data_IF_787263017178
#
_entry.id   IF_787263017178
#
_cell.length_a   1.000
_cell.length_b   1.000
_cell.length_c   1.000
_cell.angle_alpha   90.00
_cell.angle_beta   90.00
_cell.angle_gamma   90.00
#
_symmetry.space_group_name_H-M   'P 1'
#
loop_
_entity.id
_entity.type
_entity.pdbx_description
1 polymer ?
#
# COMPACT_ATOMS: atom_id res chain seq x y z
N UNK A 1 -7.94 -16.57 -5.96
CA UNK A 1 -7.99 -15.81 -6.56
C UNK A 1 -7.41 -14.82 -6.21
N UNK A 2 -7.09 -13.40 -7.64
CA UNK A 2 -6.19 -12.65 -7.26
C UNK A 2 -7.13 -11.19 -7.04
N UNK A 3 -6.91 -10.94 -5.70
CA UNK A 3 -7.61 -9.94 -5.35
C UNK A 3 -6.93 -8.66 -5.44
N UNK A 4 -7.07 -7.89 -6.94
CA UNK A 4 -6.67 -6.66 -7.62
C UNK A 4 -7.66 -5.89 -7.06
N UNK A 5 -7.37 -4.75 -5.93
CA UNK A 5 -8.22 -3.88 -5.81
C UNK A 5 -8.04 -2.75 -6.69
N UNK A 6 -9.32 -1.94 -7.15
CA UNK A 6 -9.80 -1.69 -8.35
C UNK A 6 -8.68 -0.46 -9.13
N UNK A 7 -8.07 0.25 -7.78
CA UNK A 7 -7.33 1.75 -7.66
C UNK A 7 -5.69 0.74 -7.75
N UNK A 8 -5.30 -0.30 -7.81
CA UNK A 8 -4.26 -0.65 -7.59
C UNK A 8 -3.30 -1.18 -9.27
N UNK A 9 -2.11 -0.81 -9.24
CA UNK A 9 -1.59 -1.40 -10.75
C UNK A 9 -1.50 -2.97 -11.38
N UNK A 10 -1.92 -3.88 -10.71
CA UNK A 10 -2.66 -5.45 -11.03
C UNK A 10 -3.91 -5.06 -11.44
N UNK A 11 -4.79 -4.46 -10.90
CA UNK A 11 -6.21 -4.36 -11.42
C UNK A 11 -6.32 -3.31 -12.95
N UNK A 12 -5.40 -2.67 -12.93
CA UNK A 12 -5.35 -1.24 -14.11
C UNK A 12 -4.43 -2.15 -15.07
N UNK A 13 -3.43 -3.37 -14.61
CA UNK A 13 -2.98 -3.68 -15.86
C UNK A 13 -3.62 -4.82 -16.45
N UNK A 14 -5.47 -5.59 -15.86
CA UNK A 14 -5.83 -6.15 -15.87
C UNK A 14 -7.15 -5.73 -17.02
N UNK A 15 -7.58 -4.20 -16.77
CA UNK A 15 -8.23 -3.60 -17.74
C UNK A 15 -7.61 -3.02 -18.62
N UNK A 16 -6.31 -2.23 -18.65
CA UNK A 16 -5.94 -2.36 -19.93
C UNK A 16 -5.31 -3.37 -20.89
N UNK A 17 -5.19 -4.66 -20.41
CA UNK A 17 -5.49 -6.01 -21.53
C UNK A 17 -6.49 -6.40 -21.75
N UNK A 18 -7.58 -6.23 -21.28
CA UNK A 18 -9.31 -6.80 -21.57
C UNK A 18 -9.52 -5.67 -22.66
N UNK A 19 -9.45 -3.95 -22.67
CA UNK A 19 -9.55 -3.49 -23.14
C UNK A 19 -8.93 -3.16 -24.90
N UNK A 20 -7.79 -3.86 -24.48
CA UNK A 20 -7.00 -4.72 -26.38
C UNK A 20 -7.64 -5.67 -26.35
N UNK A 21 -8.64 -6.30 -26.01
CA UNK A 21 -9.05 -7.85 -26.21
C UNK A 21 -7.90 -8.66 -25.95
N UNK A 22 -7.30 -8.69 -24.77
CA UNK A 22 -6.41 -9.60 -24.16
C UNK A 22 -7.10 -10.65 -23.83
N UNK A 23 -6.57 -11.80 -23.85
CA UNK A 23 -7.84 -12.58 -23.23
C UNK A 23 -6.99 -13.39 -21.88
N UNK A 24 -5.47 -13.10 -22.18
CA UNK A 24 -4.65 -13.59 -20.40
C UNK A 24 -3.80 -12.81 -20.22
N UNK A 25 -3.47 -12.61 -19.11
CA UNK A 25 -2.44 -11.95 -18.99
C UNK A 25 -1.46 -12.83 -17.75
N UNK A 26 0.10 -13.26 -18.46
CA UNK A 26 0.69 -13.89 -17.48
C UNK A 26 1.17 -13.60 -16.58
N UNK A 27 1.23 -13.58 -15.06
CA UNK A 27 1.90 -13.55 -14.04
C UNK A 27 2.07 -14.76 -13.13
N UNK A 28 3.62 -14.17 -12.04
CA UNK A 28 4.40 -14.94 -10.98
C UNK A 28 4.10 -14.24 -10.14
N UNK A 29 3.99 -15.37 -9.34
CA UNK A 29 3.92 -14.99 -7.25
C UNK A 29 5.77 -15.23 -7.02
N UNK A 30 6.10 -14.99 -6.26
CA UNK A 30 7.49 -14.84 -5.32
C UNK A 30 6.76 -14.94 -4.10
N UNK A 31 7.26 -15.77 -3.43
CA UNK A 31 7.12 -16.34 -2.55
C UNK A 31 8.62 -16.13 -1.42
N UNK A 32 8.58 -15.34 0.00
CA UNK A 32 9.75 -15.56 0.40
C UNK A 32 11.22 -14.69 -0.26
N UNK A 33 10.91 -13.66 -1.44
CA UNK A 33 11.99 -12.72 -1.29
C UNK A 33 12.23 -12.05 -0.50
N UNK A 34 13.35 -11.26 -0.56
CA UNK A 34 14.47 -10.61 -0.32
C UNK A 34 13.52 -9.71 0.88
N UNK A 35 13.23 -9.13 2.11
CA UNK A 35 12.16 -7.90 2.55
C UNK A 35 12.47 -7.09 1.98
N UNK A 36 13.40 -6.05 1.20
CA UNK A 36 13.19 -5.15 0.04
C UNK A 36 12.09 -5.11 -0.82
N UNK A 37 12.17 -6.46 -1.37
CA UNK A 37 11.51 -6.61 -2.66
C UNK A 37 10.01 -6.83 -2.51
N UNK A 38 10.13 -7.58 -1.04
CA UNK A 38 8.15 -7.59 -0.54
C UNK A 38 7.99 -6.16 -0.58
N UNK A 39 8.70 -5.47 -0.12
CA UNK A 39 8.79 -3.55 0.23
C UNK A 39 7.96 -2.91 -1.02
N UNK A 40 8.98 -3.26 -1.55
CA UNK A 40 9.36 -2.67 -3.31
C UNK A 40 7.69 -2.57 -3.81
N UNK A 41 6.27 -4.20 -3.50
CA UNK A 41 5.87 -4.56 -4.14
C UNK A 41 4.66 -3.97 -3.50
N UNK A 42 4.76 -3.24 -2.46
CA UNK A 42 3.91 -2.76 -1.73
C UNK A 42 3.73 -1.41 -1.94
N UNK A 43 4.90 -0.84 -2.14
CA UNK A 43 5.11 0.96 -2.66
C UNK A 43 4.05 1.15 -3.15
N UNK A 44 3.77 2.78 -2.67
CA UNK A 44 3.00 3.90 -3.69
C UNK A 44 3.67 4.63 -4.72
N UNK A 45 3.96 3.75 -5.57
CA UNK A 45 4.82 3.68 -6.66
C UNK A 45 4.37 4.23 -7.76
N UNK A 46 4.40 5.47 -8.72
CA UNK A 46 3.88 6.14 -10.03
C UNK A 46 4.37 4.61 -10.83
N UNK A 47 3.14 4.27 -11.81
CA UNK A 47 3.24 3.31 -12.59
C UNK A 47 4.60 2.83 -13.84
N UNK A 48 5.20 4.07 -14.17
CA UNK A 48 6.02 3.47 -14.91
C UNK A 48 7.00 3.55 -14.08
N UNK A 49 6.90 3.13 -12.81
CA UNK A 49 8.76 2.91 -11.84
C UNK A 49 8.55 1.66 -11.69
N UNK A 50 8.89 0.86 -12.17
CA UNK A 50 9.60 -0.66 -12.21
C UNK A 50 10.03 -1.10 -10.08
N UNK A 51 9.29 -1.99 -9.70
CA UNK A 51 9.40 -2.53 -8.55
C UNK A 51 10.66 -2.49 -7.83
N UNK A 52 11.51 -3.75 -9.42
CA UNK A 52 12.57 -4.39 -8.65
C UNK A 52 13.61 -3.29 -8.66
N UNK A 53 13.66 -2.52 -9.49
CA UNK A 53 14.91 -0.81 -9.95
C UNK A 53 14.59 -0.22 -8.62
N UNK A 54 13.41 -0.02 -8.10
CA UNK A 54 12.97 0.40 -6.62
C UNK A 54 13.89 -0.04 -5.63
N UNK A 55 13.71 -1.34 -5.54
CA UNK A 55 14.12 -2.74 -4.28
C UNK A 55 15.41 -2.44 -4.61
N UNK A 56 16.07 -2.61 -5.75
CA UNK A 56 17.43 -2.10 -5.74
C UNK A 56 18.48 -0.83 -5.09
N UNK A 57 17.29 0.21 -5.28
CA UNK A 57 17.62 1.65 -5.35
C UNK A 57 17.66 1.08 -3.80
N UNK A 58 17.22 1.04 -2.85
CA UNK A 58 16.69 1.22 -1.39
C UNK A 58 17.85 0.12 -0.55
N UNK A 59 18.18 -0.78 -1.58
CA UNK A 59 19.34 -2.32 -1.26
C UNK A 59 20.58 -1.62 -1.89
N UNK A 60 20.82 -0.57 -2.04
CA UNK A 60 22.41 -0.05 -2.92
C UNK A 60 22.41 -1.56 -3.60
N UNK A 61 21.92 -2.60 -4.24
CA UNK A 61 22.35 -3.14 -5.23
C UNK A 61 21.55 -4.11 -5.82
N UNK A 62 21.49 -4.13 -7.37
CA UNK A 62 20.60 -4.86 -8.03
C UNK A 62 20.09 -6.18 -7.56
N UNK A 63 18.90 -5.99 -7.94
CA UNK A 63 17.88 -8.12 -7.50
C UNK A 63 18.36 -7.99 -8.98
N UNK A 64 18.55 -9.85 -8.49
CA UNK A 64 18.96 -10.71 -9.38
C UNK A 64 17.53 -11.47 -10.12
N UNK A 65 17.31 -11.26 -11.25
CA UNK A 65 16.19 -11.80 -11.39
C UNK A 65 16.77 -13.22 -12.73
N UNK A 66 15.62 -13.91 -12.91
CA UNK A 66 15.42 -15.48 -13.62
C UNK A 66 14.35 -15.31 -14.19
N UNK A 67 14.26 -15.91 -15.70
CA UNK A 67 13.44 -16.06 -16.70
C UNK A 67 12.69 -17.12 -15.54
N UNK A 68 11.48 -17.42 -15.83
CA UNK A 68 10.48 -18.27 -15.36
C UNK A 68 10.24 -19.26 -16.65
N UNK A 69 9.85 -20.50 -16.09
CA UNK A 69 9.77 -21.90 -16.98
C UNK A 69 8.67 -21.52 -18.01
N UNK A 70 7.50 -21.30 -17.39
CA UNK A 70 6.30 -21.47 -18.67
C UNK A 70 6.01 -20.36 -19.02
N UNK A 71 5.82 -18.87 -18.59
CA UNK A 71 5.36 -17.42 -19.17
C UNK A 71 6.88 -16.83 -19.18
N UNK A 72 6.57 -15.84 -20.56
CA UNK A 72 7.90 -15.23 -20.72
C UNK A 72 8.24 -13.27 -19.78
N UNK A 73 8.09 -13.93 -18.31
CA UNK A 73 8.19 -12.87 -16.94
C UNK A 73 9.35 -13.49 -16.35
N UNK A 74 10.23 -12.66 -15.57
CA UNK A 74 11.41 -12.45 -14.92
C UNK A 74 10.83 -12.34 -13.38
N UNK A 75 11.72 -13.11 -12.81
CA UNK A 75 11.44 -13.19 -11.01
C UNK A 75 12.55 -13.52 -9.97
N UNK A 76 12.56 -12.62 -8.63
CA UNK A 76 13.85 -12.48 -7.77
C UNK A 76 14.29 -13.97 -8.10
N UNK A 77 15.51 -14.69 -8.14
CA UNK A 77 16.55 -15.18 -8.34
C UNK A 77 16.18 -15.73 -7.21
N UNK A 78 16.91 -15.20 -6.15
CA UNK A 78 16.56 -15.61 -4.26
C UNK A 78 15.22 -16.06 -4.35
N UNK A 79 13.81 -15.80 -4.48
CA UNK A 79 12.84 -16.27 -4.04
C UNK A 79 12.96 -17.61 -3.17
N UNK A 80 12.05 -17.86 -2.72
CA UNK A 80 12.15 -19.74 -2.29
C UNK A 80 10.72 -20.06 -2.96
N UNK A 81 9.76 -19.86 -3.07
CA UNK A 81 9.08 -20.85 -3.58
C UNK A 81 8.45 -19.19 -5.35
N UNK A 82 8.30 -19.51 -6.32
CA UNK A 82 7.24 -19.28 -7.35
C UNK A 82 6.32 -20.17 -7.47
N UNK A 83 5.68 -19.23 -7.57
CA UNK A 83 3.94 -19.83 -8.88
C UNK A 83 4.00 -18.82 -10.02
N UNK A 84 3.96 -19.45 -11.58
CA UNK A 84 4.04 -19.19 -12.46
C UNK A 84 2.63 -19.53 -13.16
N UNK A 85 1.88 -18.71 -14.20
CA UNK A 85 0.98 -19.06 -14.35
C UNK A 85 0.38 -17.17 -14.94
N UNK A 86 -0.75 -17.29 -15.41
CA UNK A 86 -1.74 -17.00 -15.77
C UNK A 86 -3.37 -16.45 -15.41
N UNK A 87 -3.45 -15.49 -15.62
CA UNK A 87 -5.48 -14.88 -15.40
C UNK A 87 -6.05 -14.73 -16.68
N UNK A 88 -6.94 -15.32 -16.48
CA UNK A 88 -8.11 -15.31 -17.96
C UNK A 88 -9.05 -14.03 -17.83
N UNK A 89 -8.99 -12.92 -18.77
CA UNK A 89 -9.83 -11.83 -18.39
C UNK A 89 -11.00 -11.87 -18.29
N UNK A 90 -11.77 -13.01 -19.09
CA UNK A 90 -13.40 -13.29 -18.45
C UNK A 90 -13.83 -14.45 -17.56
N UNK A 91 -12.76 -14.58 -17.13
CA UNK A 91 -13.41 -15.60 -15.34
C UNK A 91 -12.65 -14.94 -14.47
N UNK A 92 -14.16 -14.99 -13.47
CA UNK A 92 -14.22 -14.52 -12.50
C UNK A 92 -15.31 -15.58 -11.27
N UNK A 93 -14.67 -16.09 -10.12
CA UNK A 93 -15.21 -16.90 -8.89
C UNK A 93 -15.19 -16.09 -8.04
N UNK A 94 -16.61 -16.35 -7.30
CA UNK A 94 -16.81 -16.00 -6.22
C UNK A 94 -15.69 -16.66 -4.85
N UNK A 95 -14.95 -15.78 -4.38
CA UNK A 95 -14.24 -16.27 -3.17
C UNK A 95 -14.24 -15.60 -1.55
N UNK A 96 -13.59 -15.45 -0.70
CA UNK A 96 -14.08 -15.03 0.28
C UNK A 96 -15.32 -15.38 1.14
N UNK A 97 -15.31 -14.95 2.34
CA UNK A 97 -14.70 -14.15 3.39
C UNK A 97 -13.68 -14.10 3.82
N UNK A 98 -12.74 -13.57 3.91
CA UNK A 98 -11.38 -13.69 3.97
C UNK A 98 -10.81 -12.78 5.28
N UNK A 99 -10.46 -13.42 6.16
CA UNK A 99 -9.72 -12.54 7.25
C UNK A 99 -8.58 -11.49 6.63
N UNK A 100 -8.49 -10.33 7.01
CA UNK A 100 -8.16 -8.77 6.72
C UNK A 100 -7.18 -8.14 7.67
N UNK A 101 -6.34 -7.79 7.21
CA UNK A 101 -5.31 -6.61 7.88
C UNK A 101 -6.40 -5.76 9.05
N UNK A 102 -7.69 -5.20 8.85
CA UNK A 102 -8.21 -4.51 9.55
C UNK A 102 -8.70 -5.05 10.49
N UNK A 103 -8.46 -6.39 11.15
CA UNK A 103 -8.58 -7.37 11.78
C UNK A 103 -10.01 -7.50 11.67
N UNK A 104 -11.20 -7.70 10.63
CA UNK A 104 -12.21 -8.14 10.32
C UNK A 104 -12.21 -9.22 9.18
N UNK A 105 -13.31 -9.53 8.37
CA UNK A 105 -13.44 -10.35 7.78
C UNK A 105 -13.82 -9.53 6.46
N UNK A 106 -13.16 -9.48 5.22
CA UNK A 106 -13.58 -8.74 4.13
C UNK A 106 -15.23 -9.73 3.99
N UNK A 107 -15.90 -9.08 3.02
CA UNK A 107 -16.59 -10.01 2.09
C UNK A 107 -16.45 -10.54 0.57
N UNK A 108 -17.37 -11.56 0.52
CA UNK A 108 -17.06 -12.40 -0.18
C UNK A 108 -17.22 -11.59 -1.52
N UNK A 109 -16.64 -11.56 -3.12
CA UNK A 109 -16.63 -11.10 -3.88
C UNK A 109 -16.06 -11.83 -5.19
N UNK A 110 -16.47 -11.68 -6.74
CA UNK A 110 -15.92 -11.99 -7.62
C UNK A 110 -14.57 -11.96 -8.12
N UNK A 111 -13.62 -12.35 -8.10
CA UNK A 111 -12.26 -12.05 -8.34
C UNK A 111 -11.67 -12.79 -9.46
N UNK A 112 -10.62 -12.13 -10.22
CA UNK A 112 -9.75 -13.24 -11.61
C UNK A 112 -9.64 -14.29 -11.02
N UNK A 113 -9.40 -15.68 -11.42
CA UNK A 113 -8.69 -16.36 -11.34
C UNK A 113 -7.00 -16.83 -11.61
N UNK A 114 -6.39 -17.24 -10.68
CA UNK A 114 -5.06 -17.13 -11.47
C UNK A 114 -4.76 -18.90 -11.68
N UNK A 115 -4.00 -18.85 -13.05
CA UNK A 115 -4.11 -20.40 -12.98
C UNK A 115 -2.86 -20.72 -13.33
N UNK A 116 -2.27 -22.05 -12.22
CA UNK A 116 -0.74 -22.22 -11.87
C UNK A 116 -0.45 -23.06 -12.86
N UNK A 117 0.71 -22.71 -13.93
CA UNK A 117 1.30 -23.72 -14.75
C UNK A 117 2.05 -24.59 -14.26
N UNK A 118 3.34 -24.11 -13.58
CA UNK A 118 4.12 -24.64 -12.87
C UNK A 118 4.80 -23.63 -11.22
N UNK A 119 5.10 -24.75 -10.81
CA UNK A 119 5.81 -24.09 -9.16
C UNK A 119 7.14 -24.59 -9.09
N UNK A 120 7.68 -23.84 -8.98
CA UNK A 120 9.21 -23.92 -8.86
C UNK A 120 9.90 -23.32 -7.52
N UNK A 121 10.81 -24.08 -7.15
CA UNK A 121 11.11 -23.65 -5.12
C UNK A 121 12.67 -24.51 -5.96
N UNK A 122 13.24 -23.64 -4.47
CA UNK A 122 14.53 -23.85 -3.51
C UNK A 122 14.78 -25.52 -3.43
N UNK A 123 15.42 -25.70 -3.11
CA UNK A 123 15.56 -27.46 -2.87
C UNK A 123 15.20 -28.19 -1.05
N UNK A 124 15.32 -26.41 -0.38
CA UNK A 124 14.38 -26.75 1.07
C UNK A 124 13.79 -25.32 1.42
N UNK A 125 12.74 -24.81 0.76
CA UNK A 125 11.92 -24.05 0.64
C UNK A 125 11.70 -23.47 2.27
N UNK A 126 11.73 -22.33 2.34
CA UNK A 126 11.35 -21.64 3.67
C UNK A 126 9.62 -21.07 2.80
N UNK A 127 8.72 -21.49 3.83
CA UNK A 127 7.38 -20.35 3.46
C UNK A 127 7.18 -19.48 4.11
N UNK A 128 7.34 -17.87 3.48
CA UNK A 128 7.39 -16.98 4.58
C UNK A 128 5.50 -16.75 4.41
N UNK A 129 5.19 -16.48 5.71
CA UNK A 129 3.78 -16.47 6.06
C UNK A 129 3.67 -15.46 7.13
N UNK A 130 2.57 -14.60 7.68
CA UNK A 130 2.08 -13.68 8.15
C UNK A 130 0.81 -14.28 8.89
N UNK A 131 0.55 -13.65 9.65
CA UNK A 131 -0.82 -14.17 10.69
C UNK A 131 -1.92 -12.75 10.48
N UNK A 132 -2.22 -12.64 9.91
CA UNK A 132 -3.41 -11.28 9.05
C UNK A 132 -4.54 -11.26 10.25
N UNK A 133 -4.37 -9.79 10.95
CA UNK A 133 -5.16 -9.62 11.83
C UNK A 133 -5.16 -8.47 12.29
N UNK A 134 -5.70 -8.07 13.97
CA UNK A 134 -5.45 -7.16 14.55
C UNK A 134 -4.34 -6.65 14.47
N UNK A 135 -3.74 -5.59 14.44
CA UNK A 135 -2.99 -4.40 14.58
C UNK A 135 -2.47 -4.79 15.73
N UNK A 136 -0.75 -4.63 16.16
CA UNK A 136 0.12 -5.21 15.12
C UNK A 136 0.70 -5.99 14.70
N UNK A 137 0.80 -6.10 13.12
CA UNK A 137 1.19 -7.07 12.45
C UNK A 137 2.38 -6.62 11.28
N UNK A 138 3.10 -6.72 10.23
CA UNK A 138 3.69 -7.05 9.30
C UNK A 138 3.39 -5.92 8.38
N UNK A 139 2.06 -5.24 8.09
CA UNK A 139 1.91 -4.45 7.71
C UNK A 139 1.88 -2.50 8.10
N UNK A 140 1.95 -2.87 9.54
CA UNK A 140 2.14 -1.70 10.59
C UNK A 140 3.57 -1.14 10.31
N UNK A 141 4.65 -2.09 10.45
CA UNK A 141 6.18 -1.95 9.66
C UNK A 141 6.30 -1.56 8.34
N UNK A 142 5.71 -2.28 7.43
CA UNK A 142 5.90 -1.87 5.95
C UNK A 142 5.62 0.00 5.61
N UNK A 143 4.13 -0.17 6.36
CA UNK A 143 3.66 1.26 6.73
C UNK A 143 4.75 2.55 7.43
N UNK A 144 5.37 1.91 8.33
CA UNK A 144 5.99 2.97 8.50
C UNK A 144 7.56 3.05 8.04
N UNK A 145 7.99 2.29 6.94
CA UNK A 145 8.85 2.11 6.33
C UNK A 145 8.49 2.94 4.95
N UNK A 146 7.11 3.04 4.58
CA UNK A 146 6.25 4.12 3.63
C UNK A 146 6.23 5.19 3.67
N UNK A 147 5.90 5.39 5.25
CA UNK A 147 5.89 7.22 5.80
C UNK A 147 7.58 7.45 6.06
N UNK A 148 8.75 6.82 5.96
CA UNK A 148 9.72 7.96 5.95
C UNK A 148 10.50 7.72 5.04
N UNK A 149 10.30 6.66 4.21
CA UNK A 149 10.71 6.69 2.83
C UNK A 149 10.17 7.62 1.63
N UNK A 150 8.99 7.90 1.85
CA UNK A 150 7.78 8.91 1.27
C UNK A 150 7.95 9.96 1.83
N UNK A 151 8.23 10.76 2.84
CA UNK A 151 7.77 11.60 3.85
C UNK A 151 8.50 13.14 2.73
N UNK A 152 10.33 12.84 2.51
CA UNK A 152 10.84 13.68 1.23
C UNK A 152 9.82 14.22 0.31
N UNK A 153 9.75 13.48 -0.22
CA UNK A 153 8.78 13.57 -2.02
C UNK A 153 7.53 14.19 -1.19
N UNK A 154 6.37 13.70 -0.16
CA UNK A 154 5.65 14.45 0.26
C UNK A 154 5.84 16.34 0.58
N UNK A 155 7.16 16.25 1.23
CA UNK A 155 7.51 17.65 1.81
C UNK A 155 8.02 18.15 -0.03
N UNK A 156 8.30 18.35 -0.73
CA UNK A 156 8.87 18.18 -1.98
C UNK A 156 7.13 19.15 -2.30
N UNK A 157 6.18 18.14 -2.48
CA UNK A 157 4.62 18.49 -2.95
C UNK A 157 4.29 19.42 -1.53
N UNK A 158 4.27 19.55 -0.96
CA UNK A 158 3.64 19.92 0.37
C UNK A 158 4.50 20.71 1.83
N UNK A 159 5.65 22.02 1.36
CA UNK A 159 6.70 21.74 1.97
C UNK A 159 6.66 22.52 3.43
N UNK A 160 5.33 22.79 3.66
CA UNK A 160 4.75 23.10 5.12
C UNK A 160 4.78 21.88 6.02
N UNK A 161 4.69 20.80 5.19
CA UNK A 161 4.78 19.38 6.13
C UNK A 161 6.20 19.23 7.13
N UNK A 162 6.24 19.27 8.40
CA UNK A 162 7.32 18.99 8.96
C UNK A 162 7.15 17.31 8.97
N UNK A 163 7.01 16.89 9.78
CA UNK A 163 6.41 14.84 9.91
C UNK A 163 5.42 14.51 9.64
N UNK A 164 4.66 13.18 9.39
CA UNK A 164 3.80 12.77 8.84
C UNK A 164 3.69 11.11 10.56
N UNK A 165 3.28 10.60 10.73
CA UNK A 165 2.71 9.36 11.42
C UNK A 165 1.04 8.49 10.93
N UNK A 166 1.10 8.02 10.21
CA UNK A 166 -0.04 6.64 10.45
C UNK A 166 0.27 5.59 11.52
N UNK A 167 -0.17 6.08 12.44
CA UNK A 167 -0.71 5.21 13.54
C UNK A 167 -0.96 3.77 13.88
N UNK A 168 -0.89 3.08 14.35
CA UNK A 168 -1.04 1.48 14.46
C UNK A 168 -2.73 1.00 14.48
N UNK A 169 -3.35 2.20 14.95
CA UNK A 169 -4.68 2.12 15.57
C UNK A 169 -5.25 2.21 14.12
N UNK A 170 -4.46 3.24 13.93
CA UNK A 170 -5.32 3.32 11.74
C UNK A 170 -5.62 2.38 10.87
N UNK A 171 -4.76 1.35 11.43
CA UNK A 171 -4.16 0.30 10.51
C UNK A 171 -3.59 0.53 9.21
N UNK A 172 -2.35 1.48 9.61
CA UNK A 172 -1.70 2.25 8.71
C UNK A 172 -2.22 2.88 7.37
N UNK A 173 -3.07 3.08 7.30
CA UNK A 173 -3.97 3.66 6.30
C UNK A 173 -5.35 4.20 6.37
N UNK A 174 -5.91 4.30 7.36
CA UNK A 174 -7.35 4.42 8.14
C UNK A 174 -6.92 5.55 8.90
N UNK A 175 -5.89 6.60 9.40
CA UNK A 175 -5.21 7.44 10.18
C UNK A 175 -4.44 7.96 9.32
N UNK A 176 -4.34 9.24 9.37
CA UNK A 176 -2.97 10.13 9.22
C UNK A 176 -3.06 11.21 9.98
N UNK A 177 -1.55 11.11 10.98
CA UNK A 177 -1.47 12.32 11.41
C UNK A 177 -0.47 13.27 10.99
N UNK A 178 -0.49 14.81 11.04
CA UNK A 178 0.60 15.30 10.28
C UNK A 178 0.54 16.64 10.80
N UNK A 179 2.00 17.41 11.66
CA UNK A 179 2.36 18.25 11.55
C UNK A 179 3.20 19.10 10.43
N UNK A 180 2.21 20.73 10.41
CA UNK A 180 2.84 21.60 9.33
C UNK A 180 3.18 22.90 10.23
N UNK A 181 3.65 23.44 9.37
CA UNK A 181 4.48 24.91 9.51
C UNK A 181 3.26 26.12 8.64
N UNK A 182 2.81 25.97 9.99
CA UNK A 182 1.00 26.70 9.07
C UNK A 182 1.79 28.55 9.19
N UNK A 183 0.97 28.52 7.92
CA UNK A 183 1.46 30.41 7.44
C UNK A 183 0.22 31.28 7.28
N UNK A 184 -1.00 30.64 7.26
CA UNK A 184 -2.25 31.40 7.14
C UNK A 184 -3.36 30.39 7.58
N UNK A 185 -4.45 31.20 8.05
CA UNK A 185 -5.97 30.56 8.14
C UNK A 185 -5.94 29.74 6.90
N UNK A 186 -7.44 28.69 7.77
CA UNK A 186 -7.21 27.79 6.91
C UNK A 186 -5.92 26.71 6.22
N UNK A 187 -4.43 26.87 6.19
CA UNK A 187 -3.59 25.82 5.88
C UNK A 187 -4.05 24.49 5.90
N UNK A 188 -4.45 24.21 7.59
CA UNK A 188 -4.49 22.92 7.85
C UNK A 188 -5.43 21.92 6.83
N UNK A 189 -6.30 22.97 6.61
CA UNK A 189 -7.77 22.51 5.26
C UNK A 189 -6.66 22.15 3.79
N UNK A 190 -5.72 23.15 3.42
CA UNK A 190 -4.97 22.80 1.86
C UNK A 190 -4.05 21.72 1.97
N UNK A 191 -3.75 21.15 3.27
CA UNK A 191 -3.02 19.80 3.75
C UNK A 191 -3.61 18.68 3.40
N UNK A 192 -5.08 18.69 4.43
CA UNK A 192 -6.18 18.26 4.06
C UNK A 192 -6.34 17.26 2.63
N UNK A 193 -6.91 18.32 1.96
CA UNK A 193 -7.55 18.54 0.62
C UNK A 193 -6.56 17.85 -0.48
N UNK A 194 -5.10 18.07 -0.29
CA UNK A 194 -3.98 17.97 -0.79
C UNK A 194 -3.37 16.22 -0.43
N UNK A 195 -3.83 15.98 0.70
CA UNK A 195 -3.53 14.38 1.33
C UNK A 195 -4.55 13.38 0.67
N UNK A 196 -5.78 13.89 0.98
CA UNK A 196 -7.01 12.75 0.28
C UNK A 196 -7.09 12.69 -1.54
N UNK A 197 -6.60 13.69 -2.16
CA UNK A 197 -6.60 13.85 -3.62
C UNK A 197 -5.05 13.17 -3.75
N UNK A 198 -4.12 12.39 -2.90
CA UNK A 198 -3.00 12.06 -3.18
C UNK A 198 -2.90 10.72 -3.09
N UNK A 199 -3.24 9.42 -4.60
CA UNK A 199 -2.68 8.14 -4.44
C UNK A 199 -3.58 7.39 -3.24
N UNK A 200 -2.72 6.54 -3.05
CA UNK A 200 -3.28 6.05 -2.04
C UNK A 200 -3.72 6.27 -0.40
N UNK A 201 -3.18 7.78 -0.39
CA UNK A 201 -4.35 8.30 0.61
C UNK A 201 -5.42 8.96 0.58
N UNK A 202 -5.99 8.56 -0.27
CA UNK A 202 -7.50 8.84 -0.49
C UNK A 202 -8.76 8.21 -0.05
N UNK A 203 -7.95 6.98 0.82
CA UNK A 203 -8.70 5.76 1.77
C UNK A 203 -8.47 6.28 2.93
N UNK A 204 -7.45 7.80 3.18
CA UNK A 204 -7.73 7.73 4.75
C UNK A 204 -8.90 8.34 5.78
N UNK A 205 -9.42 7.58 6.13
CA UNK A 205 -10.51 8.01 6.99
C UNK A 205 -10.63 9.02 8.22
N UNK A 206 -9.79 9.67 8.37
CA UNK A 206 -9.18 10.62 9.75
C UNK A 206 -8.03 11.04 9.22
N UNK A 207 -8.31 12.57 9.28
CA UNK A 207 -6.76 13.19 8.87
C UNK A 207 -6.19 14.22 9.87
N UNK A 208 -5.71 14.02 10.96
CA UNK A 208 -5.59 14.78 12.26
C UNK A 208 -4.04 16.15 11.43
N UNK A 209 -4.13 17.22 11.49
CA UNK A 209 -3.89 18.16 10.92
C UNK A 209 -3.15 19.05 12.66
N UNK A 210 -1.52 18.84 12.85
CA UNK A 210 -1.13 19.39 14.29
C UNK A 210 -0.20 20.61 13.58
N UNK A 211 0.30 21.74 14.92
CA UNK A 211 1.11 22.40 14.80
C UNK A 211 2.78 21.59 14.76
N UNK A 212 3.79 22.38 14.27
CA UNK A 212 5.20 21.70 13.47
C UNK A 212 5.86 21.31 14.92
N UNK A 213 5.55 21.77 15.99
CA UNK A 213 6.68 21.72 17.44
C UNK A 213 5.90 20.35 17.95
N UNK A 214 4.80 19.90 17.57
CA UNK A 214 4.16 18.55 17.97
C UNK A 214 4.65 17.36 17.30
N UNK A 215 4.96 16.96 18.54
CA UNK A 215 5.78 15.06 18.27
C UNK A 215 4.68 14.10 17.92
N UNK A 216 4.53 14.17 16.44
CA UNK A 216 3.59 13.16 15.54
C UNK A 216 3.54 11.73 15.77
N UNK A 217 4.73 11.36 16.13
CA UNK A 217 4.96 10.09 16.59
C UNK A 217 4.39 9.55 17.98
N UNK A 218 4.43 10.98 18.73
CA UNK A 218 3.26 10.54 20.10
C UNK A 218 2.14 10.91 20.16
N UNK A 219 1.11 9.51 20.32
CA UNK A 219 0.03 9.44 20.16
C UNK A 219 -0.38 10.27 21.20
N UNK A 220 -0.04 9.64 22.45
CA UNK A 220 -0.44 10.77 23.67
C UNK A 220 -0.77 12.27 23.78
N UNK A 221 1.13 12.84 23.30
CA UNK A 221 0.62 14.05 22.82
C UNK A 221 -0.29 15.36 21.53
N UNK A 222 -0.93 14.10 20.87
CA UNK A 222 -1.80 14.69 19.59
C UNK A 222 -3.19 14.16 20.28
N UNK A 223 -3.48 13.29 20.94
CA UNK A 223 -4.80 13.00 21.65
C UNK A 223 -5.25 14.52 22.60
N UNK A 224 -3.73 14.43 23.50
CA UNK A 224 -3.99 15.49 24.79
C UNK A 224 -4.22 17.27 23.84
N UNK A 225 -3.28 17.43 22.37
CA UNK A 225 -3.53 18.56 21.96
C UNK A 225 -4.76 18.78 20.98
N UNK A 226 -5.34 17.65 20.82
CA UNK A 226 -6.72 17.59 19.92
C UNK A 226 -7.94 18.39 20.78
N UNK A 227 -7.62 17.04 21.80
CA UNK A 227 -9.20 17.27 22.90
C UNK A 227 -8.87 18.22 23.51
N UNK A 228 -7.62 19.02 23.89
CA UNK A 228 -8.01 20.86 24.40
C UNK A 228 -7.80 21.73 23.50
N UNK A 229 -7.54 21.26 21.97
CA UNK A 229 -7.61 23.10 21.20
C UNK A 229 -8.52 22.95 20.49
N UNK A 230 -9.17 21.62 19.90
CA UNK A 230 -9.91 21.54 18.90
C UNK A 230 -11.62 22.52 19.46
N UNK A 231 -12.29 23.15 18.33
CA UNK A 231 -13.67 23.49 18.89
C UNK A 231 -14.30 22.70 17.08
N UNK A 232 -15.24 21.62 17.69
CA UNK A 232 -15.79 21.23 16.42
C UNK A 232 -16.25 21.60 15.68
N UNK A 233 -16.99 23.14 15.54
CA UNK A 233 -17.42 24.04 14.54
C UNK A 233 -16.62 24.72 13.98
N UNK A 234 -15.40 24.52 13.80
CA UNK A 234 -14.67 25.65 13.00
C UNK A 234 -13.31 24.37 12.77
N UNK A 235 -12.83 23.65 13.49
CA UNK A 235 -11.22 22.48 13.25
C UNK A 235 -12.07 21.70 12.75
N UNK A 236 -13.51 21.27 12.35
CA UNK A 236 -13.67 19.77 11.66
C UNK A 236 -14.10 20.25 10.07
N UNK A 237 -13.49 19.15 9.20
CA UNK A 237 -13.72 19.04 8.09
C UNK A 237 -14.45 17.59 7.71
N UNK A 238 -15.73 17.54 7.12
CA UNK A 238 -16.12 16.57 7.10
C UNK A 238 -16.63 16.22 5.45
N UNK A 239 -15.83 15.38 4.80
CA UNK A 239 -15.95 15.34 3.24
C UNK A 239 -16.31 14.01 3.12
N UNK A 240 -17.63 14.13 1.99
CA UNK A 240 -18.24 12.85 1.49
C UNK A 240 -17.28 12.14 0.32
N UNK A 241 -17.18 10.68 0.23
CA UNK A 241 -16.26 10.17 -0.48
C UNK A 241 -14.42 10.84 0.00
N UNK A 242 -13.95 9.92 -0.19
CA UNK A 242 -13.37 9.00 -0.92
C UNK A 242 -13.21 7.75 -0.61
N UNK A 243 -12.85 6.62 -1.26
CA UNK A 243 -13.36 5.50 -1.26
C UNK A 243 -13.03 4.41 0.29
N UNK A 244 -13.84 3.95 0.60
CA UNK A 244 -14.08 2.88 1.61
C UNK A 244 -12.85 1.59 0.86
N UNK A 245 -12.16 1.03 1.21
CA UNK A 245 -11.46 -0.13 0.69
C UNK A 245 -12.18 -1.44 1.73
#
# INVERSE_FOLDING_TARGET
GMHWHIHKNGAENFRAMKAQGGKRIEAAVAIGTDPVVTYAATAPLPRDIDEMVFAGFLRHKSVELVKCVTVDLEVPATAEIILEGYVDTDEMRREGPFGDHTGYYSLADDYPVFHITAITHRKDPIYAATVVGRPPMEDCFLAKATERIFLPLLKQMLPEVVDVNMPLEGVFHDCVVVSIKKQFPMHARKVMHALWGMGQMMNVKMIIVVDAHVNVQDMKEVWWRVFNNIDAKYDLEIVQGPLDV
#
